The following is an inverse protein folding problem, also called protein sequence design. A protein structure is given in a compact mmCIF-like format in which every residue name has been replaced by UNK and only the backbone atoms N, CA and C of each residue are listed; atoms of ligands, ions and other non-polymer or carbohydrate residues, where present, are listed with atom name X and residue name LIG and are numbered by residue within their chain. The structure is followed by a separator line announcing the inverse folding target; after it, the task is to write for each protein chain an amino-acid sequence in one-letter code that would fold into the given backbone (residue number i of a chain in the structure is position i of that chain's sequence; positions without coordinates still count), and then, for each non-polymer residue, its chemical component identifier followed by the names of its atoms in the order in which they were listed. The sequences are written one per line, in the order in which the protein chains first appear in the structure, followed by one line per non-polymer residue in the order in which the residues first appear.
data_IF_339853449707
#
_entry.id   IF_339853449707
#
_cell.length_a   1.000
_cell.length_b   1.000
_cell.length_c   1.000
_cell.angle_alpha   90.00
_cell.angle_beta   90.00
_cell.angle_gamma   90.00
#
_symmetry.space_group_name_H-M   'P 1'
#
loop_
_entity.id
_entity.type
_entity.pdbx_description
1 polymer ?
#
# COMPACT_ATOMS: atom_id res chain seq x y z
N UNK A 1 -5.28 16.12 15.92
CA UNK A 1 -6.15 16.21 14.38
C UNK A 1 -6.06 15.03 14.07
N UNK A 2 -6.99 14.64 13.72
CA UNK A 2 -7.72 13.39 12.62
C UNK A 2 -7.79 14.19 11.31
N UNK A 3 -7.19 12.91 10.50
CA UNK A 3 -7.30 13.13 8.79
C UNK A 3 -7.80 11.70 8.60
N UNK A 4 -9.36 11.22 7.44
CA UNK A 4 -9.40 10.44 6.66
C UNK A 4 -9.55 10.63 5.41
N UNK A 5 -8.77 9.43 4.63
CA UNK A 5 -8.98 9.49 3.26
C UNK A 5 -9.11 8.40 2.77
N UNK A 6 -9.92 7.98 1.51
CA UNK A 6 -10.24 6.53 0.73
C UNK A 6 -8.60 6.75 0.09
N UNK A 7 -8.05 5.53 0.19
CA UNK A 7 -6.77 4.97 -0.89
C UNK A 7 -6.62 3.90 -1.29
N UNK A 8 -5.76 3.44 -2.22
CA UNK A 8 -5.67 2.24 -2.49
C UNK A 8 -4.35 1.45 -2.79
N UNK A 9 -4.30 0.64 -1.91
CA UNK A 9 -3.26 -0.43 -1.74
C UNK A 9 -2.66 -1.61 -2.64
N UNK A 10 -1.97 -1.75 -2.89
CA UNK A 10 -1.46 -3.60 -3.77
C UNK A 10 -0.72 -4.75 -2.68
N UNK A 11 -1.74 -6.00 -3.02
CA UNK A 11 -1.69 -6.59 -1.98
C UNK A 11 -1.54 -7.65 -2.99
N UNK A 12 -1.29 -8.90 -2.47
CA UNK A 12 -1.06 -10.11 -3.25
C UNK A 12 -1.12 -11.78 -2.44
N UNK A 13 -1.42 -12.64 -2.78
CA UNK A 13 -1.19 -14.05 -1.94
C UNK A 13 -2.36 -13.63 -0.98
N UNK A 14 -3.71 -13.52 -1.56
CA UNK A 14 -4.95 -13.20 -0.58
C UNK A 14 -4.78 -12.93 0.82
N UNK A 15 -4.57 -11.62 0.17
CA UNK A 15 -4.08 -10.43 1.07
C UNK A 15 -3.09 -10.59 2.05
N UNK A 16 -2.26 -11.27 2.46
CA UNK A 16 -0.56 -11.94 3.33
C UNK A 16 0.23 -11.08 3.18
N UNK A 17 0.40 -10.22 2.01
CA UNK A 17 1.80 -9.22 1.29
C UNK A 17 1.10 -8.23 1.14
N UNK A 18 1.86 -7.21 1.35
CA UNK A 18 1.04 -5.74 0.64
C UNK A 18 2.56 -5.11 0.66
N UNK A 19 2.45 -3.96 -0.62
CA UNK A 19 3.22 -3.36 -1.49
C UNK A 19 3.73 -2.40 -0.52
N UNK A 20 5.09 -2.16 -0.37
CA UNK A 20 6.00 -1.18 0.38
C UNK A 20 7.10 -0.74 0.14
N UNK A 21 7.56 0.02 0.68
CA UNK A 21 9.15 0.65 -0.40
C UNK A 21 9.05 2.09 -0.69
N UNK A 22 10.11 3.34 -0.14
CA UNK A 22 10.61 4.20 -1.01
C UNK A 22 11.26 4.43 -2.08
N UNK A 23 11.14 5.23 -2.91
CA UNK A 23 12.39 5.87 -4.00
C UNK A 23 13.60 4.10 -4.65
N UNK A 24 12.77 3.22 -5.36
CA UNK A 24 13.12 2.29 -5.92
C UNK A 24 13.44 0.95 -5.12
N UNK A 25 13.29 1.01 -3.86
CA UNK A 25 13.38 -0.16 -2.96
C UNK A 25 11.96 -0.52 -2.69
N UNK A 26 11.11 -1.01 -4.13
CA UNK A 26 9.70 -1.50 -3.72
C UNK A 26 9.90 -2.90 -3.65
N UNK A 27 8.74 -3.71 -2.95
CA UNK A 27 8.88 -4.73 -2.22
C UNK A 27 7.71 -5.08 -1.51
N UNK A 28 7.40 -6.23 -1.97
CA UNK A 28 5.91 -6.99 -1.08
C UNK A 28 6.34 -7.23 0.27
N UNK A 29 6.03 -6.74 1.65
CA UNK A 29 6.18 -7.62 2.87
C UNK A 29 4.93 -8.18 3.44
N UNK A 30 5.02 -9.02 4.29
CA UNK A 30 3.77 -9.73 4.92
C UNK A 30 3.27 -9.06 5.82
N UNK A 31 2.19 -9.25 6.06
CA UNK A 31 1.40 -7.80 7.38
C UNK A 31 1.90 -8.46 8.34
N UNK A 32 2.22 -9.38 8.98
CA UNK A 32 2.59 -9.99 10.16
C UNK A 32 3.71 -8.97 10.77
N UNK A 33 4.75 -8.52 9.22
CA UNK A 33 6.00 -8.36 9.62
C UNK A 33 6.05 -7.11 9.22
N UNK A 34 4.96 -6.31 9.02
CA UNK A 34 4.63 -4.73 8.45
C UNK A 34 5.62 -3.91 9.22
N UNK A 35 5.71 -4.02 11.05
CA UNK A 35 6.17 -2.98 12.04
C UNK A 35 6.24 -1.51 11.48
N UNK A 36 7.01 -0.86 11.13
CA UNK A 36 7.20 1.09 10.87
C UNK A 36 7.98 0.70 8.96
N UNK A 37 7.28 -0.11 8.58
CA UNK A 37 7.39 -0.15 6.90
C UNK A 37 6.49 0.76 6.16
N UNK A 38 7.42 1.80 5.56
CA UNK A 38 6.38 2.46 4.43
C UNK A 38 5.12 2.00 3.45
N UNK A 39 4.62 1.69 3.62
CA UNK A 39 3.28 1.25 3.07
C UNK A 39 3.27 2.23 1.63
N UNK A 40 3.07 1.60 0.59
CA UNK A 40 3.14 2.82 -0.66
C UNK A 40 1.03 2.83 -0.80
N UNK A 41 0.56 4.11 -0.97
CA UNK A 41 -0.55 3.93 -1.02
C UNK A 41 -0.83 4.66 -2.23
N UNK A 42 -1.87 5.02 -3.24
CA UNK A 42 -2.41 5.66 -3.71
C UNK A 42 -3.63 6.57 -4.05
N UNK A 43 -4.00 7.01 -4.76
CA UNK A 43 -5.24 8.34 -4.64
C UNK A 43 -6.21 7.43 -5.56
N UNK A 44 -5.68 6.66 -6.65
CA UNK A 44 -6.90 6.06 -7.50
C UNK A 44 -6.30 4.43 -7.67
N UNK A 45 -7.46 3.90 -8.04
CA UNK A 45 -7.16 2.43 -8.75
C UNK A 45 -6.32 2.14 -9.58
N UNK A 46 -6.25 3.02 -10.79
CA UNK A 46 -5.33 2.98 -11.77
C UNK A 46 -4.08 3.55 -11.60
N UNK A 47 -4.02 4.27 -10.49
CA UNK A 47 -2.49 4.62 -9.92
C UNK A 47 -1.59 3.67 -9.48
N UNK A 48 -2.55 2.96 -8.53
CA UNK A 48 -1.93 1.56 -7.83
C UNK A 48 -1.40 0.33 -8.77
N UNK A 49 -2.42 0.19 -9.99
CA UNK A 49 -2.01 -0.86 -10.93
C UNK A 49 -0.90 -0.68 -11.78
N UNK A 50 -0.68 0.62 -12.45
CA UNK A 50 0.52 0.92 -13.16
C UNK A 50 1.22 1.11 -12.30
N UNK A 51 1.48 1.63 -11.12
CA UNK A 51 2.68 1.57 -9.57
C UNK A 51 3.53 0.48 -9.84
N UNK A 52 2.76 -0.75 -9.75
CA UNK A 52 3.31 -2.22 -9.37
C UNK A 52 3.37 -3.15 -10.54
N UNK A 53 2.48 -2.64 -11.94
CA UNK A 53 2.24 -3.83 -12.87
C UNK A 53 3.95 -4.13 -13.14
N UNK A 54 4.31 -2.71 -13.63
CA UNK A 54 6.37 -2.85 -13.50
C UNK A 54 7.08 -4.05 -13.14
N UNK A 55 6.46 -4.03 -11.98
CA UNK A 55 7.56 -5.22 -10.62
C UNK A 55 6.85 -6.42 -10.79
N UNK A 56 5.94 -6.87 -10.73
CA UNK A 56 4.51 -8.15 -10.67
C UNK A 56 3.61 -7.43 -11.28
N UNK A 57 2.83 -8.77 -11.76
CA UNK A 57 1.69 -9.15 -12.50
C UNK A 57 0.99 -9.70 -11.48
N UNK A 58 0.99 -10.29 -10.90
CA UNK A 58 0.23 -11.21 -9.71
C UNK A 58 -0.01 -10.57 -8.03
N UNK A 59 -0.92 -9.08 -8.54
CA UNK A 59 -1.38 -8.48 -7.19
C UNK A 59 -3.10 -8.08 -7.60
N UNK A 60 -3.94 -7.55 -6.97
CA UNK A 60 -4.59 -7.48 -6.39
C UNK A 60 -4.51 -5.73 -6.03
N UNK A 61 -5.58 -4.85 -6.13
CA UNK A 61 -5.69 -3.38 -5.73
C UNK A 61 -6.97 -3.86 -5.40
N UNK A 62 -6.54 -2.79 -3.97
CA UNK A 62 -7.59 -3.17 -2.90
C UNK A 62 -7.91 -1.34 -2.26
N UNK A 63 -9.21 -1.19 -2.00
CA UNK A 63 -9.67 0.17 -1.58
C UNK A 63 -9.52 -0.10 -0.11
N UNK A 64 -8.79 1.12 0.50
CA UNK A 64 -8.39 1.11 1.80
C UNK A 64 -8.92 2.50 2.42
N UNK A 65 -9.34 2.57 3.57
CA UNK A 65 -9.06 3.88 4.70
C UNK A 65 -8.38 3.93 5.07
N UNK A 66 -7.15 5.16 4.56
CA UNK A 66 -5.78 5.79 5.83
C UNK A 66 -6.48 6.85 6.62
N UNK A 67 -6.10 6.45 7.88
CA UNK A 67 -6.26 7.53 9.17
C UNK A 67 -4.64 7.90 9.37
N UNK A 68 -5.28 9.32 9.46
CA UNK A 68 -3.53 10.37 9.62
C UNK A 68 -4.05 10.93 11.23
N UNK A 69 -3.40 10.47 12.15
CA UNK A 69 -3.34 10.99 13.62
C UNK A 69 -2.04 11.65 13.91
N UNK A 70 -2.61 13.05 14.18
CA UNK A 70 -1.57 13.75 14.64
C UNK A 70 -1.45 14.29 15.73
N UNK A 71 -0.30 13.92 16.46
CA UNK A 71 0.03 13.94 18.06
C UNK A 71 0.23 15.38 18.00
N UNK A 72 -0.35 16.08 19.73
CA UNK A 72 0.36 17.39 19.81
C UNK A 72 1.68 17.55 20.54
#
# INVERSE_FOLDING_TARGET
MKIERTRYVVMRKNRTEIWCGLSREFHFVKIDELKNTAIKTYRTKKQAESGCSSWDRDFEVVECKEIIDIKE
#
